data_IF_007792935579
#
_entry.id   IF_007792935579
#
_cell.length_a   1.000
_cell.length_b   1.000
_cell.length_c   1.000
_cell.angle_alpha   90.00
_cell.angle_beta   90.00
_cell.angle_gamma   90.00
#
_symmetry.space_group_name_H-M   'P 1'
#
loop_
_entity.id
_entity.type
_entity.pdbx_description
1 polymer ?
#
# COMPACT_ATOMS: atom_id res chain seq x y z
N UNK A 1 -33.68 8.37 -34.40
CA UNK A 1 -32.80 9.37 -33.43
C UNK A 1 -33.73 7.87 -32.48
N UNK A 2 -32.96 6.58 -31.67
CA UNK A 2 -33.41 6.11 -31.35
C UNK A 2 -33.79 7.29 -29.19
N UNK A 3 -34.46 6.65 -28.42
CA UNK A 3 -34.69 7.12 -27.39
C UNK A 3 -33.74 6.88 -26.23
N UNK A 4 -33.44 7.58 -25.42
CA UNK A 4 -32.53 7.20 -24.22
C UNK A 4 -32.56 6.00 -23.27
N UNK A 5 -32.41 5.23 -23.06
CA UNK A 5 -32.78 4.09 -22.39
C UNK A 5 -33.06 4.52 -21.10
N UNK A 6 -34.01 4.06 -20.35
CA UNK A 6 -34.34 4.72 -19.07
C UNK A 6 -33.21 4.47 -18.30
N UNK A 7 -32.47 5.27 -17.38
CA UNK A 7 -31.97 4.10 -16.01
C UNK A 7 -32.37 3.14 -15.35
N UNK A 8 -31.55 2.03 -15.09
CA UNK A 8 -32.01 0.80 -14.69
C UNK A 8 -32.34 1.16 -12.90
N UNK A 9 -33.77 1.16 -12.47
CA UNK A 9 -33.74 1.40 -10.79
C UNK A 9 -33.68 0.04 -10.09
N UNK A 10 -32.31 0.08 -9.75
CA UNK A 10 -32.05 -0.89 -8.61
C UNK A 10 -33.69 -1.41 -7.64
N UNK A 11 -34.07 -2.32 -7.22
CA UNK A 11 -34.98 -3.24 -6.49
C UNK A 11 -33.94 -2.25 -5.23
N UNK A 12 -35.25 -1.85 -4.62
CA UNK A 12 -35.03 -0.94 -3.14
C UNK A 12 -34.92 -2.48 -2.36
N UNK A 13 -34.34 -3.49 -2.23
CA UNK A 13 -34.55 -4.48 -1.35
C UNK A 13 -33.20 -5.09 -1.09
N UNK A 14 -31.73 -4.59 -2.40
CA UNK A 14 -30.99 -4.85 -2.28
C UNK A 14 -30.06 -4.79 -1.24
N UNK A 15 -30.37 -3.59 -0.48
CA UNK A 15 -29.75 -3.07 1.02
C UNK A 15 -29.87 -3.81 2.57
N UNK A 16 -30.72 -5.06 1.93
CA UNK A 16 -31.48 -5.49 3.53
C UNK A 16 -31.18 -7.61 3.08
N UNK A 17 -30.31 -7.35 2.68
CA UNK A 17 -30.58 -9.54 2.50
C UNK A 17 -28.97 -9.24 3.06
N UNK A 18 -28.89 -9.76 4.46
CA UNK A 18 -27.77 -10.41 4.79
C UNK A 18 -27.19 -11.05 4.16
N UNK A 19 -25.72 -11.24 3.95
CA UNK A 19 -24.63 -11.60 2.96
C UNK A 19 -24.44 -13.03 3.39
N UNK A 20 -24.88 -13.91 2.47
CA UNK A 20 -25.18 -15.63 2.57
C UNK A 20 -23.53 -16.24 3.38
N UNK A 21 -23.53 -16.05 4.61
CA UNK A 21 -22.48 -16.92 5.48
C UNK A 21 -21.84 -18.14 5.37
N UNK A 22 -23.20 -18.89 5.05
CA UNK A 22 -22.84 -20.67 4.44
C UNK A 22 -22.62 -21.11 3.00
N UNK A 23 -22.79 -20.39 2.20
CA UNK A 23 -23.14 -21.05 0.85
C UNK A 23 -21.77 -21.26 0.41
N UNK A 24 -21.95 -22.49 -0.68
CA UNK A 24 -20.70 -22.95 -0.65
C UNK A 24 -19.29 -22.33 -1.33
N UNK A 25 -20.71 -20.88 -2.29
CA UNK A 25 -19.78 -19.92 -2.98
C UNK A 25 -18.70 -19.15 -1.81
N UNK A 26 -19.02 -19.14 -0.91
CA UNK A 26 -18.68 -18.33 0.72
C UNK A 26 -17.07 -19.11 0.66
N UNK A 27 -17.77 -20.51 1.01
CA UNK A 27 -17.07 -21.64 1.67
C UNK A 27 -15.50 -21.55 0.70
N UNK A 28 -16.06 -21.70 -1.02
CA UNK A 28 -15.16 -21.71 -2.02
C UNK A 28 -14.24 -20.32 -1.92
N UNK A 29 -14.60 -19.00 -2.14
CA UNK A 29 -14.09 -18.05 -2.00
C UNK A 29 -12.58 -18.10 -0.88
N UNK A 30 -13.86 -17.99 0.40
CA UNK A 30 -12.65 -18.63 1.45
C UNK A 30 -11.15 -19.63 2.04
N UNK A 31 -11.78 -20.50 1.30
CA UNK A 31 -10.50 -21.40 0.84
C UNK A 31 -9.50 -21.04 -0.45
N UNK A 32 -9.93 -20.15 -1.30
CA UNK A 32 -8.98 -19.96 -2.57
C UNK A 32 -8.50 -18.58 -2.01
N UNK A 33 -8.87 -17.82 -0.90
CA UNK A 33 -8.72 -16.66 -0.53
C UNK A 33 -7.41 -16.97 0.38
N UNK A 34 -7.47 -18.32 1.33
CA UNK A 34 -6.85 -18.71 2.48
C UNK A 34 -5.23 -19.17 1.61
N UNK A 35 -5.28 -20.17 0.70
CA UNK A 35 -4.65 -20.49 -0.26
C UNK A 35 -3.64 -19.65 -1.09
N UNK A 36 -4.47 -18.63 -1.61
CA UNK A 36 -3.43 -17.38 -2.46
C UNK A 36 -2.54 -16.92 -1.00
N UNK A 37 -3.42 -16.32 0.22
CA UNK A 37 -2.33 -16.12 1.09
C UNK A 37 -1.66 -16.69 1.25
N UNK A 38 -1.46 -17.74 1.55
CA UNK A 38 -0.18 -19.43 1.83
C UNK A 38 0.65 -19.18 0.99
N UNK A 39 0.62 -19.08 -0.28
CA UNK A 39 1.55 -19.33 -1.28
C UNK A 39 1.81 -17.94 -1.49
N UNK A 40 1.38 -17.15 -0.99
CA UNK A 40 1.83 -15.12 -1.39
C UNK A 40 2.97 -14.83 -0.08
N UNK A 41 2.57 -15.60 0.76
CA UNK A 41 3.66 -15.67 2.42
C UNK A 41 5.08 -16.49 1.93
N UNK A 42 4.59 -17.88 1.05
CA UNK A 42 5.72 -18.68 0.95
C UNK A 42 6.65 -17.98 0.05
N UNK A 43 5.95 -17.30 -1.26
CA UNK A 43 7.21 -16.39 -1.84
C UNK A 43 7.50 -15.74 -1.58
N UNK A 44 6.68 -14.80 -0.27
CA UNK A 44 7.98 -13.55 0.13
C UNK A 44 9.00 -13.75 1.17
N UNK A 45 9.01 -15.24 1.81
CA UNK A 45 9.78 -15.32 2.30
C UNK A 45 11.50 -16.05 1.71
N UNK A 46 10.37 -16.89 0.90
CA UNK A 46 11.61 -16.82 -0.03
C UNK A 46 12.29 -15.87 -1.25
N UNK A 47 12.33 -14.90 -1.26
CA UNK A 47 12.27 -13.49 -2.02
C UNK A 47 12.97 -12.69 -0.78
N UNK A 48 12.45 -12.84 0.37
CA UNK A 48 13.51 -12.74 1.70
C UNK A 48 14.59 -13.51 1.61
N UNK A 49 14.69 -14.92 2.11
CA UNK A 49 15.82 -15.35 1.75
C UNK A 49 17.05 -15.48 0.60
N UNK A 50 16.49 -14.77 -0.46
CA UNK A 50 16.74 -14.72 -1.66
C UNK A 50 18.17 -13.69 -1.72
N UNK A 51 16.96 -12.64 -1.21
CA UNK A 51 17.87 -11.09 -0.50
C UNK A 51 19.11 -11.58 0.03
N UNK A 52 18.92 -11.81 1.36
CA UNK A 52 19.57 -11.83 2.38
C UNK A 52 20.85 -13.12 2.21
N UNK A 53 21.05 -13.55 1.33
CA UNK A 53 21.78 -14.61 1.10
C UNK A 53 22.47 -14.04 -0.15
N UNK A 54 22.27 -13.08 -0.63
CA UNK A 54 22.76 -12.44 -2.39
C UNK A 54 24.11 -11.55 -2.17
N UNK A 55 25.18 -12.10 -2.42
CA UNK A 55 26.68 -11.85 -1.76
C UNK A 55 27.00 -10.33 -2.16
N UNK A 56 26.13 -10.00 -2.95
CA UNK A 56 26.44 -8.22 -3.39
C UNK A 56 25.97 -7.75 -2.17
N UNK A 57 24.57 -7.63 -1.28
CA UNK A 57 24.14 -7.28 -0.20
C UNK A 57 25.43 -7.18 0.72
N UNK A 58 26.31 -7.68 0.91
CA UNK A 58 27.43 -7.38 1.94
C UNK A 58 29.05 -6.94 1.39
N UNK A 59 28.83 -6.80 0.44
CA UNK A 59 30.12 -6.08 -0.30
C UNK A 59 30.21 -4.93 -0.55
N UNK A 60 29.34 -3.78 -0.06
CA UNK A 60 29.48 -2.21 -0.49
C UNK A 60 29.64 -1.39 0.21
N UNK A 61 30.91 -0.68 0.35
CA UNK A 61 31.31 0.36 1.15
C UNK A 61 30.07 1.02 1.19
N UNK A 62 29.91 1.16 2.68
CA UNK A 62 28.42 2.19 2.78
C UNK A 62 29.23 3.55 2.33
N UNK A 63 28.70 4.39 1.69
CA UNK A 63 28.71 5.77 1.37
C UNK A 63 27.60 6.61 1.72
N UNK A 64 28.12 7.86 1.63
CA UNK A 64 26.64 8.32 2.67
C UNK A 64 25.76 8.28 1.24
N UNK A 65 24.40 7.78 1.89
CA UNK A 65 23.24 7.83 1.39
C UNK A 65 22.63 6.07 1.23
N UNK A 66 23.51 5.39 0.94
CA UNK A 66 23.11 4.11 0.57
C UNK A 66 22.68 3.71 1.85
N UNK A 67 22.40 3.96 2.96
CA UNK A 67 21.36 3.65 4.06
C UNK A 67 19.88 4.15 3.68
N UNK A 68 19.77 5.11 2.96
CA UNK A 68 18.24 5.43 2.10
C UNK A 68 17.28 3.88 1.70
N UNK A 69 16.61 3.51 1.80
CA UNK A 69 15.68 2.70 1.68
C UNK A 69 14.84 2.66 0.89
N UNK A 70 14.48 2.63 -0.58
CA UNK A 70 14.03 2.72 -1.11
C UNK A 70 12.34 1.54 -1.62
N UNK A 71 11.36 1.49 -1.40
CA UNK A 71 10.49 0.73 -1.48
C UNK A 71 9.23 1.17 -2.63
N UNK A 72 9.43 0.28 -3.68
CA UNK A 72 8.03 0.48 -4.63
C UNK A 72 6.77 -0.15 -4.08
N UNK A 73 5.76 1.12 -3.57
CA UNK A 73 4.56 0.18 -3.71
C UNK A 73 3.76 0.40 -4.52
N UNK A 74 3.90 0.47 -5.78
CA UNK A 74 3.40 0.59 -7.20
C UNK A 74 3.96 1.16 -8.61
N UNK A 75 3.94 0.66 -9.49
CA UNK A 75 4.63 0.96 -10.59
C UNK A 75 3.70 0.93 -11.69
N UNK A 76 2.84 0.72 -11.78
CA UNK A 76 1.71 0.63 -12.55
C UNK A 76 1.09 2.31 -13.47
N UNK A 77 0.32 2.18 -14.41
CA UNK A 77 -0.14 3.43 -14.71
C UNK A 77 -1.46 2.85 -15.05
N UNK A 78 -1.95 4.69 -14.85
CA UNK A 78 -3.62 4.58 -15.36
C UNK A 78 -4.42 3.93 -14.30
N UNK A 79 -5.14 2.85 -14.21
CA UNK A 79 -5.49 2.01 -12.85
C UNK A 79 -4.43 0.75 -12.57
N UNK A 80 -4.91 0.76 -11.18
CA UNK A 80 -4.81 -0.49 -10.34
C UNK A 80 -5.15 -2.22 -11.00
N UNK A 81 -4.41 -2.88 -11.15
CA UNK A 81 -4.54 -4.03 -11.59
C UNK A 81 -4.25 -4.96 -10.47
N UNK A 82 -4.83 -6.46 -10.84
CA UNK A 82 -4.42 -7.41 -9.75
C UNK A 82 -3.05 -7.80 -9.55
N UNK A 83 -2.00 -7.43 -10.66
CA UNK A 83 -0.79 -7.84 -10.90
C UNK A 83 0.05 -6.80 -10.11
N UNK A 84 0.37 -5.23 -10.07
CA UNK A 84 0.17 -3.87 -10.02
C UNK A 84 -0.13 -2.73 -9.49
N UNK A 85 -0.04 -2.25 -8.71
CA UNK A 85 -0.54 -0.66 -8.52
C UNK A 85 0.02 -0.02 -8.88
N UNK A 86 -0.95 1.58 -8.62
CA UNK A 86 -0.38 2.50 -9.77
C UNK A 86 0.41 3.23 -8.56
N UNK A 87 1.00 4.16 -9.02
CA UNK A 87 2.23 5.18 -8.74
C UNK A 87 2.35 5.01 -7.53
N UNK A 88 3.30 4.77 -6.83
CA UNK A 88 3.67 5.51 -5.18
C UNK A 88 5.24 4.65 -4.91
N UNK A 89 5.83 5.19 -4.18
CA UNK A 89 7.38 5.04 -3.78
C UNK A 89 7.50 5.91 -2.66
N UNK A 90 8.03 4.61 -1.61
CA UNK A 90 8.05 5.53 -0.35
C UNK A 90 9.92 5.11 0.11
N UNK A 91 10.42 6.60 0.36
CA UNK A 91 12.06 6.55 0.33
C UNK A 91 12.04 6.93 2.26
N UNK A 92 12.83 5.89 2.67
CA UNK A 92 13.14 5.88 4.08
C UNK A 92 14.63 6.63 4.20
N UNK A 93 14.69 7.92 4.84
CA UNK A 93 16.30 8.45 4.76
C UNK A 93 16.23 8.60 6.51
N UNK A 94 17.43 8.12 6.52
CA UNK A 94 17.39 7.58 7.96
C UNK A 94 17.98 9.07 8.75
N UNK A 95 17.81 9.60 9.95
CA UNK A 95 17.43 10.87 10.64
C UNK A 95 16.68 11.59 10.06
N UNK A 96 16.44 11.53 9.09
CA UNK A 96 15.17 12.73 8.29
C UNK A 96 13.99 12.43 8.35
N UNK A 97 13.64 11.18 8.42
CA UNK A 97 11.85 10.20 8.14
C UNK A 97 11.92 9.92 6.68
N UNK A 98 10.33 9.87 6.27
CA UNK A 98 9.98 8.95 5.15
C UNK A 98 9.57 9.96 3.82
N UNK A 99 9.44 10.17 3.00
CA UNK A 99 9.14 10.47 1.94
C UNK A 99 8.41 9.64 0.96
N UNK A 100 7.36 10.25 0.49
CA UNK A 100 6.10 9.72 -0.47
C UNK A 100 6.39 10.27 -2.21
N UNK A 101 7.46 9.71 -2.78
CA UNK A 101 6.92 10.05 -4.04
C UNK A 101 5.93 9.55 -4.96
N UNK A 102 4.76 10.02 -5.20
CA UNK A 102 3.24 10.14 -5.54
C UNK A 102 2.66 9.13 -4.97
N UNK A 103 1.12 8.79 -5.12
CA UNK A 103 0.34 8.52 -3.94
C UNK A 103 -0.76 8.18 -4.47
N UNK A 104 -0.85 7.46 -5.71
CA UNK A 104 -1.55 6.38 -6.34
C UNK A 104 -2.85 5.39 -5.90
N UNK A 105 -3.80 5.40 -6.25
CA UNK A 105 -5.44 4.96 -5.48
C UNK A 105 -4.26 2.55 -5.19
N UNK A 106 -4.71 3.40 -3.68
CA UNK A 106 -4.37 1.73 -2.91
C UNK A 106 -3.03 1.96 -2.15
N UNK A 107 -2.19 3.25 -2.34
CA UNK A 107 -0.88 3.29 -1.96
C UNK A 107 -1.12 3.07 -0.49
N UNK A 108 -1.56 3.16 0.78
CA UNK A 108 -2.03 3.05 2.15
C UNK A 108 -2.13 1.72 2.63
N UNK A 109 -3.02 0.74 1.41
CA UNK A 109 -2.86 -0.93 1.20
C UNK A 109 -1.66 -1.50 0.91
N UNK A 110 -1.02 -1.01 -0.07
CA UNK A 110 0.26 -1.32 -0.28
C UNK A 110 1.06 -1.23 0.94
N UNK A 111 1.30 0.18 1.60
CA UNK A 111 2.02 0.20 2.89
C UNK A 111 1.62 -1.16 3.77
N UNK A 112 0.36 -1.48 4.58
CA UNK A 112 -0.18 -2.26 5.25
C UNK A 112 0.40 -3.63 4.82
N UNK A 113 0.29 -3.91 3.38
CA UNK A 113 0.44 -5.23 2.78
C UNK A 113 2.26 -5.45 2.79
N UNK A 114 3.07 -4.37 2.36
CA UNK A 114 4.46 -4.29 2.88
C UNK A 114 5.14 -4.20 4.32
N UNK A 115 4.66 -3.51 5.25
CA UNK A 115 4.95 -3.07 6.36
C UNK A 115 3.91 -3.59 7.60
N UNK A 116 3.39 -4.33 7.07
CA UNK A 116 2.21 -4.81 8.33
C UNK A 116 1.48 -3.28 8.84
N UNK A 117 0.54 -3.87 10.09
CA UNK A 117 0.08 -2.16 10.77
C UNK A 117 0.74 -1.59 11.61
N UNK A 118 1.42 -1.98 12.65
CA UNK A 118 2.29 -1.53 13.38
C UNK A 118 3.62 -0.36 12.46
N UNK A 119 4.26 -1.12 11.00
CA UNK A 119 4.93 -0.40 10.41
C UNK A 119 4.37 0.59 9.60
N UNK A 120 3.34 0.11 9.11
CA UNK A 120 2.13 1.63 8.50
C UNK A 120 2.34 2.47 9.51
N UNK A 121 1.80 2.63 10.50
CA UNK A 121 1.89 3.32 11.94
C UNK A 121 2.51 4.18 11.69
N UNK A 122 4.22 3.42 12.19
CA UNK A 122 5.55 4.29 12.19
C UNK A 122 5.81 5.09 10.89
N UNK A 123 5.63 4.48 9.67
CA UNK A 123 5.63 4.87 8.07
C UNK A 123 5.29 6.27 8.20
N UNK A 124 4.10 6.71 8.22
CA UNK A 124 2.95 7.39 8.63
C UNK A 124 3.24 8.56 9.85
N UNK A 125 3.66 8.02 11.21
CA UNK A 125 4.32 8.97 11.98
C UNK A 125 5.34 9.76 11.87
N UNK A 126 6.66 9.06 10.91
CA UNK A 126 7.85 9.28 10.44
C UNK A 126 7.79 10.32 8.98
N UNK A 127 6.70 10.42 8.39
CA UNK A 127 6.21 10.80 7.33
C UNK A 127 6.46 12.28 7.18
N UNK A 128 7.08 13.09 6.24
CA UNK A 128 7.85 14.45 6.22
C UNK A 128 7.20 15.08 4.98
N UNK A 129 7.33 14.26 3.81
CA UNK A 129 6.56 14.93 2.81
C UNK A 129 5.75 13.69 1.73
N UNK A 130 5.18 14.43 1.03
CA UNK A 130 4.13 13.56 -0.19
C UNK A 130 4.49 15.14 -1.20
N UNK A 131 5.08 14.15 -2.23
CA UNK A 131 5.37 14.84 -3.22
C UNK A 131 4.04 14.24 -4.01
N UNK A 132 3.81 15.06 -5.06
CA UNK A 132 2.85 14.73 -6.28
C UNK A 132 3.62 15.04 -7.61
N UNK A 133 3.90 14.29 -8.20
CA UNK A 133 4.16 14.69 -10.02
C UNK A 133 3.55 15.06 -10.96
N UNK A 134 2.19 14.46 -10.87
CA UNK A 134 1.35 15.37 -11.37
C UNK A 134 0.18 15.18 -11.17
N UNK A 135 -0.61 15.61 -11.51
CA UNK A 135 -2.14 15.63 -10.88
C UNK A 135 -3.29 14.58 -11.94
N UNK A 136 -2.16 13.87 -12.65
CA UNK A 136 -3.32 12.68 -12.96
C UNK A 136 -3.90 11.80 -11.79
N UNK A 137 -4.97 10.88 -12.13
CA UNK A 137 -5.65 9.98 -10.58
C UNK A 137 -4.61 8.71 -10.33
N UNK A 138 -3.84 8.71 -11.20
CA UNK A 138 -3.02 7.12 -10.72
C UNK A 138 -1.36 7.85 -9.88
N UNK A 139 -1.45 9.04 -9.50
CA UNK A 139 -0.64 9.12 -8.95
C UNK A 139 -0.85 10.17 -7.69
N UNK A 140 -2.42 10.49 -7.30
CA UNK A 140 -2.53 10.93 -6.15
C UNK A 140 -4.01 10.71 -5.45
N UNK A 141 -4.63 10.15 -6.26
CA UNK A 141 -5.75 9.10 -6.09
C UNK A 141 -5.93 8.36 -4.32
N UNK A 142 -4.56 8.07 -3.83
CA UNK A 142 -4.44 7.45 -2.60
C UNK A 142 -4.30 8.78 -1.79
N UNK A 143 -3.89 10.23 -1.59
CA UNK A 143 -3.32 11.10 -0.81
C UNK A 143 -4.68 11.01 0.26
N UNK A 144 -5.41 11.21 0.19
CA UNK A 144 -6.70 11.21 0.99
C UNK A 144 -6.72 10.14 1.86
N UNK A 145 -6.70 9.12 1.71
CA UNK A 145 -6.34 7.92 2.80
C UNK A 145 -5.37 7.76 3.16
N UNK A 146 -4.50 8.64 3.19
CA UNK A 146 -2.83 8.51 3.80
C UNK A 146 -3.04 9.62 4.53
N UNK A 147 -3.56 10.59 4.35
CA UNK A 147 -3.41 11.84 5.29
C UNK A 147 -4.77 11.76 6.54
N UNK A 148 -5.73 11.20 6.14
CA UNK A 148 -6.59 10.59 7.05
C UNK A 148 -5.78 9.91 8.34
N UNK A 149 -4.97 8.87 7.50
CA UNK A 149 -4.77 8.12 8.66
C UNK A 149 -3.29 8.27 8.96
N UNK A 150 -2.95 9.53 8.54
CA UNK A 150 -1.37 10.42 9.23
C UNK A 150 -1.79 11.22 10.16
N UNK A 151 -3.25 11.84 10.12
CA UNK A 151 -3.69 12.29 11.39
C UNK A 151 -4.61 11.60 12.28
N UNK A 152 -4.51 10.83 12.10
CA UNK A 152 -5.29 10.20 13.55
C UNK A 152 -3.79 9.19 14.46
N UNK A 153 -2.46 8.96 13.29
CA UNK A 153 -1.66 8.64 14.50
C UNK A 153 -0.99 9.52 14.75
N UNK A 154 -1.11 11.29 14.54
CA UNK A 154 -0.01 12.50 15.24
C UNK A 154 0.94 11.86 14.71
N UNK A 155 1.74 13.17 15.23
CA UNK A 155 3.17 13.20 14.80
C UNK A 155 3.63 12.32 15.70
N UNK A 156 5.11 11.94 15.46
CA UNK A 156 5.77 11.11 15.96
C UNK A 156 6.32 11.99 17.78
N UNK A 157 6.28 11.32 18.60
CA UNK A 157 6.86 11.46 19.60
C UNK A 157 8.31 11.93 18.79
N UNK A 158 8.57 13.71 19.30
CA UNK A 158 9.97 14.22 19.38
C UNK A 158 10.35 13.81 20.14
N UNK A 159 11.37 13.19 19.95
CA UNK A 159 12.66 12.43 20.76
C UNK A 159 13.50 13.50 21.41
N UNK A 160 12.59 14.16 22.75
CA UNK A 160 13.05 15.47 22.97
C UNK A 160 14.77 15.23 23.60
N UNK A 161 15.18 16.64 22.92
CA UNK A 161 16.61 16.75 23.66
C UNK A 161 16.65 16.35 24.88
N UNK A 162 17.36 15.79 25.33
CA UNK A 162 18.73 15.03 26.31
C UNK A 162 19.60 15.54 25.37
N UNK A 163 19.94 16.66 26.03
CA UNK A 163 21.60 17.03 26.54
C UNK A 163 22.07 16.44 27.10
#
# INVERSE_FOLDING_TARGET
>A
MHPPAAPAILPPHAKDRPFPTNSSEVQWAREVLSRESQDYALACEEARRIVANDPRSNSCEVKPGDDITVTTLGTGSAIPSKYRNVSATHLDIPGVGGILLDCGEGSLGQLRRRFGPEGTIRILEELKMIYISHMHADHHLGLNSILREKVKVGPSPVCGDTC
#
